data_IF_349545563642
#
_entry.id   IF_349545563642
#
_cell.length_a   1.000
_cell.length_b   1.000
_cell.length_c   1.000
_cell.angle_alpha   90.00
_cell.angle_beta   90.00
_cell.angle_gamma   90.00
#
_symmetry.space_group_name_H-M   'P 1'
#
loop_
_entity.id
_entity.type
_entity.pdbx_description
1 polymer ?
#
# COMPACT_ATOMS: atom_id res chain seq x y z
N UNK A 1 34.30 -3.74 9.54
CA UNK A 1 33.15 -3.40 10.62
C UNK A 1 32.07 -2.03 9.87
N UNK A 2 30.81 -2.63 9.71
CA UNK A 2 29.61 -1.74 8.82
C UNK A 2 28.20 -1.89 9.37
N UNK A 3 27.95 -0.36 8.89
CA UNK A 3 26.63 -0.05 9.58
C UNK A 3 25.60 -1.34 9.17
N UNK A 4 24.67 -1.97 9.82
CA UNK A 4 23.88 -3.08 9.21
C UNK A 4 22.23 -2.39 9.53
N UNK A 5 21.95 -1.41 10.45
CA UNK A 5 20.42 -1.06 10.80
C UNK A 5 20.70 0.27 11.40
N UNK A 6 19.13 1.00 11.21
CA UNK A 6 19.21 2.34 11.58
C UNK A 6 17.91 2.27 12.74
N UNK A 7 18.23 3.04 13.68
CA UNK A 7 16.84 3.35 14.50
C UNK A 7 16.61 4.65 15.15
N UNK A 8 15.93 4.76 14.87
CA UNK A 8 15.74 6.34 16.42
C UNK A 8 14.25 6.45 16.96
N UNK A 9 14.62 7.05 18.17
CA UNK A 9 13.69 7.35 19.05
C UNK A 9 13.27 8.99 19.67
N UNK A 10 12.71 9.15 20.02
CA UNK A 10 10.99 8.43 19.52
C UNK A 10 11.04 8.52 18.04
N UNK A 11 10.47 7.29 17.94
CA UNK A 11 9.62 6.60 16.51
C UNK A 11 8.43 7.61 16.27
N UNK A 12 7.38 7.49 16.49
CA UNK A 12 6.36 7.94 16.81
C UNK A 12 5.91 9.35 17.88
N UNK A 13 6.07 10.62 17.23
CA UNK A 13 5.80 11.33 17.75
C UNK A 13 4.94 12.25 17.81
N UNK A 14 4.22 12.57 19.22
CA UNK A 14 2.85 14.03 19.15
C UNK A 14 3.00 14.87 19.71
N UNK A 15 3.13 16.11 19.07
CA UNK A 15 2.78 17.56 19.75
C UNK A 15 2.14 17.98 19.84
N UNK A 16 1.55 19.06 20.41
CA UNK A 16 0.37 19.41 21.11
C UNK A 16 -0.07 21.03 19.71
N UNK A 17 0.88 21.58 19.64
CA UNK A 17 0.83 22.52 18.63
C UNK A 17 2.29 23.26 17.52
N UNK A 18 2.36 24.09 17.74
CA UNK A 18 3.50 24.97 16.85
C UNK A 18 4.47 25.70 17.97
N UNK A 19 5.54 25.76 17.33
CA UNK A 19 6.44 26.05 17.63
C UNK A 19 7.33 24.90 19.29
N UNK A 20 6.23 23.72 19.22
CA UNK A 20 7.19 22.49 19.96
C UNK A 20 8.61 22.09 19.66
N UNK A 21 9.12 21.69 20.63
CA UNK A 21 10.12 20.90 20.05
C UNK A 21 10.61 19.74 20.79
N UNK A 22 11.13 18.90 20.04
CA UNK A 22 11.92 17.42 20.28
C UNK A 22 12.68 16.94 19.91
N UNK A 23 13.68 16.48 21.00
CA UNK A 23 15.13 15.65 20.29
C UNK A 23 14.93 14.09 20.10
N UNK A 24 15.45 14.11 18.84
CA UNK A 24 15.55 12.45 18.29
C UNK A 24 16.41 12.54 18.21
N UNK A 25 17.06 10.67 18.93
CA UNK A 25 18.50 9.79 19.27
C UNK A 25 18.40 9.10 18.01
N UNK A 26 19.37 8.53 17.83
CA UNK A 26 19.52 8.11 16.17
C UNK A 26 20.86 7.24 17.09
N UNK A 27 20.32 5.45 16.50
CA UNK A 27 21.30 4.58 17.03
C UNK A 27 21.41 3.84 15.54
N UNK A 28 22.70 3.52 15.51
CA UNK A 28 22.74 2.54 14.34
C UNK A 28 23.38 1.45 15.17
N UNK A 29 23.33 0.25 14.37
CA UNK A 29 23.73 -1.43 14.78
C UNK A 29 24.65 -1.12 13.63
N UNK A 30 25.48 -2.28 14.13
CA UNK A 30 26.93 -2.60 13.39
C UNK A 30 27.05 -4.15 13.24
N UNK A 31 27.75 -4.37 12.28
CA UNK A 31 28.10 -5.97 11.84
C UNK A 31 28.24 -7.12 12.84
N UNK A 32 28.90 -6.44 14.10
CA UNK A 32 29.77 -6.82 15.12
C UNK A 32 28.71 -7.08 16.36
N UNK A 33 27.32 -6.55 16.09
CA UNK A 33 26.21 -6.54 17.11
C UNK A 33 26.50 -5.42 18.01
N UNK A 34 27.74 -4.36 17.84
CA UNK A 34 27.50 -3.00 18.70
C UNK A 34 26.68 -2.37 18.20
N UNK A 35 26.18 -1.48 18.81
CA UNK A 35 25.70 -0.10 18.69
C UNK A 35 26.08 1.41 19.23
N UNK A 36 25.69 1.98 18.46
CA UNK A 36 26.80 3.42 18.32
C UNK A 36 25.38 4.73 18.13
N UNK A 37 25.81 5.61 18.83
CA UNK A 37 24.94 6.78 18.98
C UNK A 37 25.39 7.87 17.14
N UNK A 38 24.65 8.15 16.68
CA UNK A 38 25.43 8.53 15.19
C UNK A 38 24.09 9.83 15.43
N UNK A 39 23.46 10.19 16.35
CA UNK A 39 22.29 11.91 16.29
C UNK A 39 23.35 12.91 15.54
N UNK A 40 24.45 13.20 15.89
CA UNK A 40 25.31 14.19 15.55
C UNK A 40 25.90 13.73 14.43
N UNK A 41 25.91 12.49 13.41
CA UNK A 41 26.41 12.25 12.35
C UNK A 41 25.25 11.82 11.39
N UNK A 42 23.70 11.93 11.51
CA UNK A 42 22.98 11.49 10.74
C UNK A 42 22.56 12.67 9.96
N UNK A 43 22.16 12.33 8.46
CA UNK A 43 21.37 13.31 7.98
C UNK A 43 19.94 13.52 7.89
N UNK A 44 19.19 14.58 8.46
CA UNK A 44 18.28 14.53 8.70
C UNK A 44 17.20 15.36 7.78
N UNK A 45 15.88 14.77 7.15
CA UNK A 45 15.36 15.70 5.98
C UNK A 45 13.63 15.41 6.56
N UNK A 46 12.86 16.33 6.21
CA UNK A 46 11.48 16.39 6.96
C UNK A 46 10.97 16.16 5.73
N UNK A 47 9.87 15.21 5.15
CA UNK A 47 8.80 15.51 4.13
C UNK A 47 7.97 16.59 3.83
N UNK A 48 7.52 17.13 5.39
CA UNK A 48 7.16 18.78 4.71
C UNK A 48 7.19 19.63 6.21
N UNK A 49 8.07 20.60 5.42
CA UNK A 49 9.00 21.62 6.49
C UNK A 49 7.42 22.32 6.42
N UNK A 50 6.80 22.64 5.85
CA UNK A 50 5.95 23.57 6.47
C UNK A 50 4.59 23.08 7.81
N UNK A 51 5.11 21.67 8.16
CA UNK A 51 4.52 21.41 9.28
C UNK A 51 5.57 20.83 10.16
N UNK A 52 7.03 20.37 9.95
CA UNK A 52 8.17 20.24 11.01
C UNK A 52 9.30 20.63 10.33
N UNK A 53 10.07 21.20 10.98
CA UNK A 53 11.73 21.46 10.64
C UNK A 53 12.52 20.55 11.48
N UNK A 54 13.68 20.28 11.18
CA UNK A 54 14.64 19.24 11.94
C UNK A 54 16.06 19.81 11.22
N UNK A 55 16.68 20.08 12.85
CA UNK A 55 18.03 20.46 12.87
C UNK A 55 19.32 19.26 12.55
N UNK A 56 20.28 19.69 12.24
CA UNK A 56 21.37 18.66 11.79
C UNK A 56 21.97 18.42 12.85
N UNK A 57 21.50 18.38 14.36
CA UNK A 57 21.74 17.61 15.90
C UNK A 57 20.39 17.05 15.90
N UNK A 58 19.02 16.60 15.14
CA UNK A 58 18.41 15.81 15.41
C UNK A 58 16.91 16.34 16.32
N UNK A 59 17.73 18.10 16.33
CA UNK A 59 16.33 18.57 16.79
C UNK A 59 15.28 18.86 16.15
N UNK A 60 13.52 18.72 16.21
CA UNK A 60 12.62 19.15 15.38
C UNK A 60 12.20 20.08 16.20
N UNK A 61 11.26 20.75 15.36
CA UNK A 61 10.22 22.18 15.87
C UNK A 61 9.29 21.93 15.00
N UNK A 62 8.20 22.52 15.26
CA UNK A 62 6.77 22.39 15.12
C UNK A 62 6.10 23.55 13.77
N UNK A 63 5.76 23.84 12.90
CA UNK A 63 5.65 25.20 12.17
C UNK A 63 4.36 24.84 11.62
N UNK A 64 3.59 23.48 11.80
CA UNK A 64 2.49 24.00 11.08
C UNK A 64 1.21 22.53 11.76
N UNK A 65 0.51 22.37 11.87
CA UNK A 65 -0.39 20.94 11.63
C UNK A 65 -0.68 19.87 10.50
N UNK A 66 -0.89 19.04 11.37
CA UNK A 66 -0.77 18.13 10.38
C UNK A 66 0.04 16.61 10.64
N UNK A 67 0.15 15.55 10.19
CA UNK A 67 0.42 14.62 9.80
C UNK A 67 2.39 14.62 8.60
N UNK A 68 3.30 14.03 9.38
CA UNK A 68 4.64 13.92 8.03
C UNK A 68 5.51 13.08 9.13
N UNK A 69 6.62 13.04 8.39
CA UNK A 69 7.94 12.36 8.70
C UNK A 69 9.19 13.00 8.68
N UNK A 70 10.10 12.74 9.36
CA UNK A 70 11.48 12.82 9.06
C UNK A 70 12.14 12.07 8.46
N UNK A 71 12.86 11.66 7.88
CA UNK A 71 13.65 10.46 7.07
C UNK A 71 14.63 11.56 7.80
N UNK A 72 16.23 9.71 8.36
CA UNK A 72 16.94 10.21 8.49
C UNK A 72 18.08 8.92 7.82
N UNK A 73 19.06 9.62 7.87
CA UNK A 73 19.85 8.49 6.85
C UNK A 73 20.98 8.66 7.56
N UNK A 74 21.72 7.11 7.51
CA UNK A 74 23.35 7.26 8.12
C UNK A 74 23.53 5.82 7.03
N UNK A 75 25.11 6.00 6.77
CA UNK A 75 25.81 4.82 6.06
C UNK A 75 25.12 4.16 5.27
N UNK A 76 23.89 4.99 4.57
CA UNK A 76 23.94 3.61 3.44
C UNK A 76 22.08 3.36 3.93
N UNK A 77 21.85 3.26 4.99
CA UNK A 77 20.56 3.27 6.19
C UNK A 77 19.65 4.05 6.43
N UNK A 78 18.92 3.96 6.35
CA UNK A 78 17.28 4.57 6.66
C UNK A 78 16.44 4.63 7.93
N UNK A 79 16.06 5.57 8.57
CA UNK A 79 14.83 5.29 9.63
C UNK A 79 13.99 6.14 8.95
N UNK A 80 12.97 6.83 10.17
CA UNK A 80 11.90 7.43 9.89
C UNK A 80 11.22 7.74 11.37
N UNK A 81 11.17 8.89 11.94
CA UNK A 81 10.25 9.50 12.96
C UNK A 81 8.89 9.90 12.61
N UNK A 82 7.96 9.36 12.77
CA UNK A 82 6.58 10.17 12.28
C UNK A 82 6.40 10.81 13.28
N UNK A 83 5.69 12.20 12.84
CA UNK A 83 4.88 13.48 13.17
C UNK A 83 3.92 13.63 13.36
N UNK A 84 3.14 13.80 14.21
CA UNK A 84 1.85 14.46 14.27
C UNK A 84 1.38 15.19 15.35
N UNK A 85 0.94 16.86 14.53
CA UNK A 85 0.47 17.78 14.94
C UNK A 85 -0.85 17.90 14.83
N UNK A 86 -1.48 17.65 16.08
CA UNK A 86 -3.41 18.02 15.46
C UNK A 86 -3.84 19.09 15.07
N UNK A 87 -4.77 18.69 14.37
CA UNK A 87 -5.87 20.04 13.57
C UNK A 87 -6.03 20.43 13.81
N UNK A 88 -7.20 19.85 14.82
CA UNK A 88 -7.69 20.33 16.15
C UNK A 88 -7.14 20.91 17.31
N UNK A 89 -7.78 21.37 17.78
CA UNK A 89 -7.43 22.42 19.32
C UNK A 89 -7.75 21.29 20.46
N UNK A 90 -9.16 21.00 20.59
CA UNK A 90 -10.16 19.85 21.13
C UNK A 90 -10.20 18.61 21.10
N UNK A 91 -9.42 17.82 22.29
CA UNK A 91 -9.82 16.55 22.16
C UNK A 91 -10.79 16.12 21.38
N UNK A 92 -10.77 14.77 21.03
CA UNK A 92 -11.56 14.49 19.92
C UNK A 92 -12.25 12.85 21.25
N UNK A 93 -13.43 12.92 21.57
CA UNK A 93 -13.91 12.05 22.59
C UNK A 93 -14.00 10.39 21.22
N UNK A 94 -13.94 9.52 21.95
CA UNK A 94 -13.98 8.09 21.44
C UNK A 94 -15.81 7.75 20.80
N UNK A 95 -16.23 8.09 21.72
CA UNK A 95 -17.70 7.92 21.90
C UNK A 95 -18.61 8.70 20.64
N UNK A 96 -17.90 9.53 20.78
CA UNK A 96 -18.02 10.43 18.83
C UNK A 96 -18.14 9.38 17.61
N UNK A 97 -17.53 8.24 17.76
CA UNK A 97 -17.53 7.60 16.23
C UNK A 97 -17.67 6.20 16.70
N UNK A 98 -19.04 5.69 16.78
CA UNK A 98 -19.19 4.79 16.45
C UNK A 98 -18.65 3.76 15.04
N UNK A 99 -18.03 2.38 16.09
CA UNK A 99 -17.18 1.74 14.99
C UNK A 99 -17.85 0.27 14.86
N UNK A 100 -18.20 0.54 13.27
CA UNK A 100 -19.12 -0.70 12.85
C UNK A 100 -18.18 -2.33 12.09
N UNK A 101 -17.23 -1.39 11.85
CA UNK A 101 -16.03 -2.69 11.72
C UNK A 101 -14.81 -2.22 12.01
N UNK A 102 -13.39 -3.34 11.18
CA UNK A 102 -12.00 -2.63 11.92
C UNK A 102 -11.57 -2.08 11.31
N UNK A 103 -11.63 -1.24 9.89
CA UNK A 103 -11.37 -0.16 9.42
C UNK A 103 -11.65 1.16 10.25
N UNK A 104 -12.79 1.28 10.86
CA UNK A 104 -13.81 2.42 11.19
C UNK A 104 -12.71 2.13 12.50
N UNK A 105 -12.03 1.32 13.14
CA UNK A 105 -11.16 1.54 14.41
C UNK A 105 -10.06 2.26 14.21
N UNK A 106 -9.07 1.71 12.97
CA UNK A 106 -8.13 2.75 12.51
C UNK A 106 -7.88 4.21 12.20
N UNK A 107 -9.85 4.30 11.33
CA UNK A 107 -10.01 5.81 11.31
C UNK A 107 -10.26 6.31 12.81
N UNK A 108 -10.82 5.58 13.59
CA UNK A 108 -11.02 6.41 14.25
C UNK A 108 -10.25 6.91 15.74
N UNK A 109 -8.60 5.79 15.39
CA UNK A 109 -7.65 6.07 15.94
C UNK A 109 -6.77 7.77 15.15
N UNK A 110 -6.55 7.67 14.55
CA UNK A 110 -6.20 8.79 13.64
C UNK A 110 -7.23 10.21 13.77
N UNK A 111 -8.20 9.99 13.84
CA UNK A 111 -9.06 11.05 13.72
C UNK A 111 -9.30 11.49 15.40
N UNK A 112 -9.21 10.33 16.25
CA UNK A 112 -8.90 11.32 17.93
C UNK A 112 -7.07 11.84 17.89
N UNK A 113 -6.29 10.91 17.19
CA UNK A 113 -4.68 11.64 17.17
C UNK A 113 -4.49 12.71 16.69
N UNK A 114 -5.76 13.16 15.80
CA UNK A 114 -5.51 14.46 14.81
C UNK A 114 -6.47 15.53 15.36
N UNK A 115 -7.13 15.02 16.69
CA UNK A 115 -7.98 15.78 17.35
C UNK A 115 -8.98 16.29 16.18
N UNK A 116 -9.22 15.73 14.97
CA UNK A 116 -10.87 16.01 14.25
C UNK A 116 -11.86 15.71 14.47
N UNK A 117 -12.79 16.19 14.32
CA UNK A 117 -14.51 15.42 14.90
C UNK A 117 -14.70 14.95 13.59
N UNK A 118 -15.61 13.58 13.62
CA UNK A 118 -16.06 12.97 12.55
C UNK A 118 -16.96 14.06 12.02
N UNK A 119 -17.26 14.15 10.64
CA UNK A 119 -18.34 14.23 9.33
C UNK A 119 -19.68 14.04 10.07
N UNK A 120 -20.86 14.70 9.96
CA UNK A 120 -22.04 14.21 10.67
C UNK A 120 -22.61 13.12 9.53
N UNK A 121 -23.37 12.02 9.82
CA UNK A 121 -24.17 11.46 9.18
C UNK A 121 -25.06 12.07 7.49
N UNK A 122 -24.51 11.51 6.67
CA UNK A 122 -25.01 12.45 5.26
C UNK A 122 -26.77 12.58 5.51
N UNK A 123 -27.50 13.13 4.59
CA UNK A 123 -28.93 12.52 4.36
C UNK A 123 -28.97 11.69 3.07
N UNK A 124 -30.16 11.23 3.83
CA UNK A 124 -30.43 10.01 2.74
C UNK A 124 -30.48 9.97 1.10
N UNK A 125 -30.75 11.23 0.64
CA UNK A 125 -30.72 11.17 -0.60
C UNK A 125 -29.18 11.42 -1.54
N UNK A 126 -28.14 12.20 -0.58
CA UNK A 126 -26.70 12.76 -0.57
C UNK A 126 -26.12 10.90 -0.30
N UNK A 127 -26.51 10.12 0.46
CA UNK A 127 -25.97 8.47 0.69
C UNK A 127 -26.70 7.64 -0.70
N UNK A 128 -28.01 8.15 -0.26
CA UNK A 128 -28.44 7.14 -1.98
C UNK A 128 -27.61 7.28 -3.64
N UNK A 129 -27.66 8.45 -3.13
CA UNK A 129 -26.88 8.75 -4.88
C UNK A 129 -25.30 8.53 -4.92
N UNK A 130 -24.59 8.77 -3.83
CA UNK A 130 -23.29 8.24 -3.20
C UNK A 130 -22.87 7.23 -3.44
N UNK A 131 -23.74 6.02 -2.45
CA UNK A 131 -23.37 4.49 -3.38
C UNK A 131 -24.15 4.21 -4.12
N UNK A 132 -24.91 4.44 -4.92
CA UNK A 132 -25.12 4.33 -5.84
C UNK A 132 -24.22 3.91 -7.30
N UNK A 133 -23.51 5.26 -6.71
CA UNK A 133 -22.15 5.84 -8.31
C UNK A 133 -21.00 5.06 -7.60
N UNK A 134 -20.59 4.71 -6.52
CA UNK A 134 -19.58 4.36 -5.78
C UNK A 134 -19.93 2.81 -5.96
N UNK A 135 -20.78 2.06 -5.67
CA UNK A 135 -20.64 0.77 -5.87
C UNK A 135 -21.35 0.22 -7.53
N UNK A 136 -21.54 1.00 -7.89
CA UNK A 136 -22.35 0.70 -9.64
C UNK A 136 -21.96 1.65 -10.51
N UNK A 137 -21.42 2.45 -10.28
CA UNK A 137 -20.92 3.33 -11.47
C UNK A 137 -22.34 4.14 -11.85
N UNK A 138 -23.40 4.04 -11.60
CA UNK A 138 -24.72 4.80 -11.92
C UNK A 138 -25.69 5.12 -10.89
N UNK A 139 -26.40 6.26 -11.47
CA UNK A 139 -27.54 6.42 -10.81
C UNK A 139 -29.09 5.55 -9.94
N UNK A 140 -29.12 6.17 -8.84
CA UNK A 140 -30.61 5.29 -8.64
C UNK A 140 -31.43 5.82 -9.58
N UNK A 141 -32.49 4.29 -9.83
CA UNK A 141 -33.61 4.79 -10.96
C UNK A 141 -34.47 5.54 -9.61
N UNK A 142 -35.06 6.42 -10.97
CA UNK A 142 -36.43 7.47 -10.08
C UNK A 142 -37.02 7.59 -9.21
N UNK A 143 -37.93 5.92 -9.44
CA UNK A 143 -38.58 4.80 -8.81
C UNK A 143 -38.01 4.44 -7.10
N UNK A 144 -36.99 3.97 -7.56
CA UNK A 144 -36.42 3.64 -6.37
C UNK A 144 -36.15 4.95 -5.68
N UNK A 145 -35.69 5.45 -5.94
CA UNK A 145 -35.37 6.98 -5.00
C UNK A 145 -36.45 7.28 -4.23
N UNK A 146 -37.62 7.62 -5.04
CA UNK A 146 -38.63 7.81 -4.10
C UNK A 146 -39.13 7.28 -2.73
N UNK A 147 -39.24 5.62 -3.49
CA UNK A 147 -39.59 4.85 -2.58
C UNK A 147 -38.66 4.92 -1.63
N UNK A 148 -37.29 4.61 -1.22
CA UNK A 148 -36.15 4.67 -0.37
C UNK A 148 -36.57 6.37 0.36
N UNK A 149 -36.69 7.48 -0.19
CA UNK A 149 -36.82 8.86 0.77
C UNK A 149 -38.24 8.79 1.94
N UNK A 150 -39.14 8.06 0.57
CA UNK A 150 -40.43 7.76 1.71
C UNK A 150 -40.37 6.42 2.69
N UNK A 151 -39.90 5.89 2.85
CA UNK A 151 -39.18 4.73 4.07
C UNK A 151 -38.91 5.28 5.18
N UNK A 152 -39.63 5.16 6.35
CA UNK A 152 -39.25 5.76 7.75
C UNK A 152 -37.80 5.33 7.75
N UNK A 153 -37.12 6.02 8.87
CA UNK A 153 -35.49 5.98 9.49
C UNK A 153 -35.89 4.88 10.17
N UNK A 154 -34.62 4.03 9.65
CA UNK A 154 -34.04 2.75 10.39
C UNK A 154 -32.90 2.82 9.91
N UNK A 155 -32.25 2.02 10.70
CA UNK A 155 -30.49 1.82 10.90
C UNK A 155 -30.22 0.72 9.55
N UNK A 156 -31.32 0.02 9.60
CA UNK A 156 -31.53 -1.52 8.37
C UNK A 156 -31.57 -0.71 7.16
N UNK A 157 -32.24 0.34 7.07
CA UNK A 157 -32.60 0.70 5.64
C UNK A 157 -31.54 1.11 4.51
N UNK A 158 -30.17 1.58 4.99
CA UNK A 158 -28.91 1.71 4.40
C UNK A 158 -28.36 0.75 4.24
N UNK A 159 -28.22 -0.23 5.02
CA UNK A 159 -27.50 -1.97 5.05
C UNK A 159 -28.06 -2.51 3.96
N UNK A 160 -29.30 -2.07 3.81
CA UNK A 160 -30.45 -3.39 2.89
C UNK A 160 -29.98 -2.81 1.42
N UNK A 161 -29.72 -1.57 1.39
CA UNK A 161 -29.79 -0.94 -0.20
C UNK A 161 -28.19 -1.55 -0.59
N UNK A 162 -27.13 -1.40 0.36
CA UNK A 162 -25.70 -1.67 0.00
C UNK A 162 -25.38 -2.48 -0.20
N UNK A 163 -25.91 -4.24 0.55
CA UNK A 163 -26.52 -5.53 0.50
C UNK A 163 -26.86 -5.65 -1.03
N UNK A 164 -28.24 -5.01 -1.57
CA UNK A 164 -28.51 -4.85 -2.99
C UNK A 164 -27.71 -4.42 -3.78
N UNK A 165 -27.17 -3.64 -3.79
CA UNK A 165 -26.46 -2.98 -5.00
C UNK A 165 -24.31 -3.87 -4.99
N UNK A 166 -24.21 -4.22 -3.82
CA UNK A 166 -23.07 -5.52 -3.28
C UNK A 166 -23.35 -6.74 -4.58
N UNK A 167 -24.53 -7.18 -4.42
CA UNK A 167 -24.88 -8.52 -5.46
C UNK A 167 -25.69 -8.24 -6.67
N UNK A 168 -25.46 -7.12 -7.14
CA UNK A 168 -26.06 -6.84 -8.09
C UNK A 168 -24.73 -6.89 -9.41
N UNK A 169 -25.94 -7.34 -10.61
CA UNK A 169 -24.43 -7.42 -11.97
C UNK A 169 -23.92 -6.10 -12.26
N UNK A 170 -24.55 -5.14 -12.09
CA UNK A 170 -23.95 -3.49 -12.45
C UNK A 170 -22.83 -3.31 -11.34
N UNK A 171 -22.72 -3.85 -10.42
CA UNK A 171 -21.32 -3.49 -9.04
C UNK A 171 -19.93 -4.34 -9.66
N UNK A 172 -20.79 -5.90 -9.81
CA UNK A 172 -19.76 -7.00 -10.85
C UNK A 172 -19.21 -6.18 -12.35
N UNK A 173 -19.91 -5.73 -12.81
CA UNK A 173 -19.13 -5.07 -14.26
C UNK A 173 -18.45 -4.03 -13.99
N UNK A 174 -18.77 -2.78 -12.94
CA UNK A 174 -18.08 -1.85 -12.52
C UNK A 174 -16.86 -1.98 -11.59
N UNK A 175 -16.65 -2.75 -11.12
CA UNK A 175 -15.48 -3.64 -10.26
C UNK A 175 -14.74 -4.02 -10.68
N UNK A 176 -14.98 -4.75 -11.84
CA UNK A 176 -14.48 -5.47 -13.11
C UNK A 176 -13.89 -4.13 -13.86
N UNK A 177 -14.61 -3.55 -14.52
CA UNK A 177 -13.65 -2.32 -14.96
C UNK A 177 -12.79 -1.55 -14.27
N UNK A 178 -12.87 -1.05 -12.80
CA UNK A 178 -12.04 -0.51 -11.84
C UNK A 178 -10.87 -1.35 -11.85
N UNK A 179 -11.00 -2.74 -11.26
CA UNK A 179 -9.85 -3.34 -11.13
C UNK A 179 -9.43 -3.90 -12.52
N UNK A 180 -9.81 -4.27 -13.69
CA UNK A 180 -8.93 -4.26 -14.96
C UNK A 180 -7.97 -2.84 -15.13
N UNK A 181 -8.56 -1.67 -14.81
CA UNK A 181 -7.86 -0.50 -15.23
C UNK A 181 -6.23 -0.66 -14.01
N UNK A 182 -6.84 -0.60 -12.96
CA UNK A 182 -5.57 -0.59 -12.09
C UNK A 182 -4.36 -2.11 -12.05
N UNK A 183 -5.44 -3.02 -12.99
CA UNK A 183 -4.28 -4.45 -13.10
C UNK A 183 -3.83 -3.97 -14.60
N UNK A 184 -3.91 -2.46 -15.36
CA UNK A 184 -3.42 -2.00 -16.86
C UNK A 184 -4.30 -3.56 -17.55
N UNK A 185 -4.91 -3.82 -17.46
CA UNK A 185 -5.43 -5.05 -18.50
C UNK A 185 -5.92 -4.56 -19.71
N UNK A 186 -4.79 -4.39 -20.56
CA UNK A 186 -5.40 -3.96 -22.32
C UNK A 186 -6.40 -4.79 -23.01
N UNK A 187 -7.37 -3.68 -23.22
CA UNK A 187 -8.75 -5.24 -23.81
C UNK A 187 -8.28 -5.40 -25.36
N UNK A 188 -7.08 -5.54 -25.92
CA UNK A 188 -7.12 -6.14 -27.11
C UNK A 188 -6.53 -7.64 -27.28
N UNK A 189 -7.27 -8.05 -28.26
CA UNK A 189 -6.80 -9.68 -28.41
C UNK A 189 -7.75 -11.02 -27.25
N UNK A 190 -6.92 -12.09 -27.80
CA UNK A 190 -7.70 -13.01 -27.28
C UNK A 190 -7.22 -13.13 -25.35
N UNK A 191 -6.07 -13.06 -25.61
CA UNK A 191 -5.68 -13.35 -24.09
C UNK A 191 -6.46 -11.93 -22.60
N UNK A 192 -6.29 -10.59 -23.54
CA UNK A 192 -7.06 -9.87 -22.93
C UNK A 192 -8.62 -10.18 -22.28
N UNK A 193 -8.89 -11.10 -23.42
CA UNK A 193 -10.56 -11.02 -23.11
C UNK A 193 -10.98 -12.50 -21.98
N UNK A 194 -9.82 -12.75 -22.32
CA UNK A 194 -9.82 -14.21 -21.15
C UNK A 194 -9.72 -13.75 -19.98
N UNK A 195 -8.77 -12.94 -19.38
CA UNK A 195 -7.94 -11.81 -18.37
C UNK A 195 -9.53 -11.62 -17.70
N UNK A 196 -10.03 -10.61 -18.93
CA UNK A 196 -11.20 -9.38 -18.38
C UNK A 196 -11.95 -11.01 -17.71
N UNK A 197 -12.80 -11.72 -18.44
CA UNK A 197 -13.45 -13.07 -18.36
C UNK A 197 -13.68 -13.53 -16.82
N UNK A 198 -12.15 -14.21 -16.50
CA UNK A 198 -11.57 -14.23 -15.14
C UNK A 198 -11.89 -13.40 -13.93
N UNK A 199 -11.23 -11.86 -14.78
CA UNK A 199 -11.50 -11.52 -13.14
C UNK A 199 -12.75 -10.82 -12.67
N UNK A 200 -13.67 -10.92 -13.68
CA UNK A 200 -15.19 -11.01 -13.48
C UNK A 200 -15.71 -12.04 -12.72
N UNK A 201 -15.12 -13.76 -13.13
CA UNK A 201 -15.25 -14.43 -12.66
C UNK A 201 -15.34 -14.18 -10.62
N UNK A 202 -14.03 -13.76 -10.59
CA UNK A 202 -13.45 -13.59 -9.22
C UNK A 202 -14.22 -12.33 -8.71
N UNK A 203 -14.41 -11.29 -8.74
CA UNK A 203 -15.68 -10.37 -8.44
C UNK A 203 -16.81 -10.79 -8.14
N UNK A 204 -17.35 -11.38 -9.40
CA UNK A 204 -19.12 -12.36 -9.22
C UNK A 204 -18.83 -13.22 -7.91
N UNK A 205 -18.02 -14.52 -8.02
CA UNK A 205 -17.75 -14.87 -6.63
C UNK A 205 -17.68 -14.35 -5.31
N UNK A 206 -17.20 -13.04 -5.09
CA UNK A 206 -16.75 -12.29 -3.95
C UNK A 206 -15.31 -12.63 -3.72
N UNK A 207 -14.55 -13.15 -4.62
CA UNK A 207 -13.31 -14.08 -4.16
C UNK A 207 -12.08 -13.36 -3.11
N UNK A 208 -11.78 -13.99 -1.80
CA UNK A 208 -11.00 -12.86 -1.28
C UNK A 208 -9.58 -12.43 -2.27
N UNK A 209 -9.44 -11.02 -1.96
CA UNK A 209 -8.37 -10.24 -2.65
C UNK A 209 -6.71 -10.92 -2.07
N UNK A 210 -6.53 -11.59 -1.37
CA UNK A 210 -5.59 -12.21 -1.55
C UNK A 210 -5.35 -13.81 -2.15
N UNK A 211 -6.49 -14.00 -2.65
CA UNK A 211 -6.39 -15.67 -3.36
C UNK A 211 -6.41 -14.80 -4.96
N UNK A 212 -7.09 -13.41 -5.13
CA UNK A 212 -6.82 -13.03 -6.03
C UNK A 212 -5.39 -12.73 -7.02
N UNK A 213 -4.60 -11.82 -5.60
CA UNK A 213 -2.97 -11.86 -6.05
C UNK A 213 -2.38 -12.94 -6.08
N UNK A 214 -2.84 -13.97 -4.93
CA UNK A 214 -1.98 -15.01 -5.21
C UNK A 214 -1.97 -16.03 -6.27
N UNK A 215 -3.07 -15.91 -7.33
CA UNK A 215 -3.84 -16.69 -8.80
C UNK A 215 -2.63 -15.63 -9.06
N UNK A 216 -2.83 -14.13 -9.76
CA UNK A 216 -2.33 -13.50 -10.84
C UNK A 216 -0.64 -13.69 -10.26
N UNK A 217 -0.03 -13.87 -9.52
CA UNK A 217 1.60 -13.65 -9.04
C UNK A 217 2.09 -14.97 -9.68
N UNK A 218 1.44 -16.02 -9.10
CA UNK A 218 1.86 -17.52 -9.46
C UNK A 218 1.20 -18.12 -10.44
N UNK A 219 0.53 -17.88 -11.44
CA UNK A 219 -0.16 -18.25 -12.59
C UNK A 219 0.86 -18.29 -13.51
N UNK A 220 1.21 -19.50 -14.29
CA UNK A 220 2.07 -20.05 -15.54
C UNK A 220 0.83 -20.42 -16.42
N UNK A 221 1.36 -20.77 -17.88
CA UNK A 221 0.57 -20.99 -18.87
C UNK A 221 0.22 -20.47 -20.18
N UNK A 222 -0.58 -21.18 -20.93
CA UNK A 222 -0.98 -19.92 -22.46
C UNK A 222 -1.68 -18.71 -21.76
N UNK A 223 -1.30 -17.68 -22.00
CA UNK A 223 -2.49 -16.32 -21.62
C UNK A 223 -3.67 -16.06 -22.39
N UNK A 224 -3.63 -17.12 -23.74
CA UNK A 224 -4.81 -16.98 -24.48
C UNK A 224 -5.71 -18.61 -23.27
N UNK A 225 -5.68 -18.90 -22.77
CA UNK A 225 -6.19 -19.94 -21.87
C UNK A 225 -6.03 -19.62 -20.60
N UNK A 226 -5.31 -19.13 -20.01
CA UNK A 226 -4.85 -18.64 -18.56
C UNK A 226 -4.80 -17.43 -18.49
N UNK A 227 -6.24 -16.88 -18.14
CA UNK A 227 -6.13 -15.21 -18.19
C UNK A 227 -4.93 -14.43 -17.33
N UNK A 228 -5.11 -14.99 -15.85
CA UNK A 228 -4.03 -14.32 -14.97
C UNK A 228 -2.44 -14.29 -14.90
N UNK A 229 -2.28 -15.29 -16.08
CA UNK A 229 -0.81 -15.39 -16.64
C UNK A 229 -0.66 -13.86 -17.45
N UNK A 230 -1.57 -13.58 -17.77
CA UNK A 230 -1.13 -12.30 -18.74
C UNK A 230 -0.95 -11.00 -17.66
N UNK A 231 -0.72 -11.37 -16.28
CA UNK A 231 -0.79 -10.22 -15.60
C UNK A 231 1.12 -10.03 -15.01
N UNK A 232 1.51 -10.96 -15.47
CA UNK A 232 3.52 -11.61 -15.73
C UNK A 232 3.56 -10.59 -17.13
N UNK A 233 2.73 -10.49 -17.41
CA UNK A 233 3.14 -9.98 -19.85
C UNK A 233 3.14 -8.57 -19.37
N UNK A 234 2.98 -7.83 -17.93
CA UNK A 234 2.82 -6.60 -17.96
C UNK A 234 4.46 -5.81 -18.32
N UNK A 235 4.96 -6.50 -17.53
CA UNK A 235 6.90 -6.58 -17.44
C UNK A 235 7.54 -7.25 -18.24
N UNK A 236 8.81 -6.48 -18.67
CA UNK A 236 9.68 -6.55 -19.54
C UNK A 236 10.98 -7.34 -18.51
N UNK A 237 10.79 -7.27 -17.49
CA UNK A 237 11.64 -7.81 -16.79
C UNK A 237 11.59 -8.26 -15.04
N UNK A 238 12.35 -8.95 -14.47
CA UNK A 238 11.54 -9.38 -13.19
C UNK A 238 11.53 -7.94 -11.93
N UNK A 239 12.35 -6.89 -12.54
CA UNK A 239 12.48 -5.76 -11.39
C UNK A 239 11.31 -4.70 -11.57
N UNK A 240 10.84 -4.94 -13.56
CA UNK A 240 9.67 -4.08 -13.59
C UNK A 240 8.51 -4.40 -12.92
N UNK A 241 8.18 -6.14 -12.95
CA UNK A 241 7.39 -6.93 -12.57
C UNK A 241 7.02 -6.56 -10.56
N UNK A 242 8.34 -6.67 -10.35
CA UNK A 242 8.12 -6.17 -8.48
C UNK A 242 7.96 -4.70 -8.86
N UNK A 243 7.98 -3.85 -9.18
CA UNK A 243 7.56 -2.35 -9.25
C UNK A 243 5.89 -2.59 -9.48
N UNK A 244 5.43 -3.43 -10.49
CA UNK A 244 3.92 -3.34 -11.01
C UNK A 244 3.46 -4.30 -9.03
N UNK A 245 4.14 -5.42 -8.66
CA UNK A 245 3.22 -6.00 -8.17
C UNK A 245 3.11 -4.69 -6.74
N UNK A 246 4.51 -4.22 -6.39
CA UNK A 246 4.81 -3.10 -5.01
C UNK A 246 3.72 -2.22 -5.12
N UNK A 247 3.22 -1.31 -6.11
CA UNK A 247 2.24 -0.41 -6.48
C UNK A 247 1.17 -1.13 -6.35
N UNK A 248 0.64 -2.14 -7.10
CA UNK A 248 -0.67 -2.84 -7.25
C UNK A 248 -1.41 -3.13 -5.78
N UNK A 249 -0.32 -3.97 -5.52
CA UNK A 249 -0.82 -4.94 -4.43
C UNK A 249 -0.56 -4.82 -2.92
N UNK A 250 0.33 -3.62 -2.60
CA UNK A 250 1.05 -3.65 -1.27
C UNK A 250 1.44 -1.51 -1.65
N UNK A 251 0.59 -0.95 -2.49
CA UNK A 251 0.51 0.79 -2.16
C UNK A 251 1.57 1.24 -2.19
N UNK A 252 2.97 0.83 -2.57
CA UNK A 252 4.26 0.53 -2.35
C UNK A 252 5.11 0.93 -3.29
N UNK A 253 5.52 2.45 -3.71
CA UNK A 253 6.25 2.63 -4.63
C UNK A 253 8.02 2.60 -4.57
N UNK A 254 7.95 1.17 -4.94
CA UNK A 254 9.75 1.12 -4.73
C UNK A 254 10.82 1.18 -5.53
N UNK A 255 9.88 2.12 -6.51
CA UNK A 255 10.83 2.08 -7.86
C UNK A 255 12.02 2.82 -7.76
N UNK A 256 11.79 3.93 -7.35
CA UNK A 256 12.93 4.62 -6.84
C UNK A 256 14.22 4.22 -5.57
N UNK A 257 14.19 2.99 -5.04
CA UNK A 257 15.06 2.15 -4.46
C UNK A 257 15.83 1.16 -5.47
N UNK A 258 15.59 1.79 -6.95
CA UNK A 258 15.77 0.42 -7.76
C UNK A 258 17.81 1.16 -8.05
N UNK A 259 17.47 2.33 -8.30
CA UNK A 259 19.35 2.66 -8.26
C UNK A 259 19.72 3.75 -6.54
N UNK A 260 18.90 4.09 -5.96
CA UNK A 260 19.55 4.50 -4.38
C UNK A 260 18.36 4.03 -3.43
N UNK A 261 18.72 4.47 -2.14
CA UNK A 261 17.80 4.51 -1.11
C UNK A 261 16.42 5.42 -1.35
N UNK A 262 15.52 4.81 -1.12
CA UNK A 262 13.95 5.92 -1.59
C UNK A 262 14.33 7.20 -0.85
N UNK A 263 13.78 8.38 -1.72
CA UNK A 263 14.19 9.70 -0.74
C UNK A 263 13.32 9.83 0.71
N UNK A 264 11.77 9.37 0.42
CA UNK A 264 10.79 10.15 1.17
C UNK A 264 10.61 8.72 1.76
N UNK A 265 10.89 7.33 1.63
CA UNK A 265 10.44 6.27 2.18
C UNK A 265 11.66 5.11 2.85
N UNK A 266 11.36 4.03 3.38
CA UNK A 266 12.05 3.43 4.18
C UNK A 266 13.17 2.35 3.41
N UNK A 267 12.71 2.36 1.61
CA UNK A 267 12.70 1.15 1.23
C UNK A 267 14.25 1.70 0.91
N UNK A 268 15.45 0.51 1.10
CA UNK A 268 16.58 0.81 0.86
C UNK A 268 17.17 0.00 -0.90
N UNK A 269 18.09 0.04 -1.55
CA UNK A 269 18.23 -0.57 -2.73
C UNK A 269 18.62 -1.82 -2.57
N UNK A 270 18.79 -2.12 -1.45
CA UNK A 270 18.93 -3.55 -1.28
C UNK A 270 17.73 -4.75 -1.02
N UNK A 271 16.64 -3.78 -0.36
CA UNK A 271 15.60 -4.20 -0.34
C UNK A 271 14.45 -4.35 -1.60
N UNK A 272 14.97 -3.45 -2.62
CA UNK A 272 13.98 -3.74 -4.13
C UNK A 272 14.73 -4.88 -4.86
N UNK A 273 15.78 -4.90 -5.04
CA UNK A 273 16.60 -5.92 -5.66
C UNK A 273 16.44 -7.46 -4.80
N UNK A 274 16.36 -7.65 -3.58
CA UNK A 274 15.91 -8.49 -2.94
C UNK A 274 14.31 -8.73 -3.30
N UNK A 275 13.41 -8.03 -3.28
CA UNK A 275 12.04 -8.14 -3.73
C UNK A 275 11.62 -8.79 -5.10
N UNK A 276 12.61 -7.96 -6.39
CA UNK A 276 12.49 -8.38 -7.52
C UNK A 276 13.07 -9.94 -7.52
N UNK A 277 13.90 -10.72 -7.13
CA UNK A 277 14.00 -11.72 -7.03
C UNK A 277 13.07 -12.86 -6.76
N UNK A 278 12.05 -12.33 -6.39
CA UNK A 278 10.98 -13.53 -6.27
C UNK A 278 10.43 -13.80 -8.13
N UNK A 279 10.93 -12.56 -8.89
CA UNK A 279 10.53 -12.91 -9.99
C UNK A 279 11.75 -13.19 -11.08
N UNK A 280 12.52 -13.45 -10.67
CA UNK A 280 14.11 -14.13 -11.15
C UNK A 280 13.68 -14.84 -12.62
N UNK A 281 13.11 -15.86 -12.26
CA UNK A 281 12.82 -17.10 -13.09
C UNK A 281 11.55 -17.19 -13.80
N UNK A 282 10.60 -15.90 -13.90
CA UNK A 282 9.75 -16.17 -14.56
C UNK A 282 10.05 -15.96 -15.90
N UNK A 283 9.73 -17.10 -16.65
CA UNK A 283 10.33 -16.59 -18.30
C UNK A 283 8.66 -16.50 -19.09
N UNK A 284 8.94 -15.68 -19.91
CA UNK A 284 7.73 -14.95 -20.65
C UNK A 284 8.14 -15.01 -22.32
N UNK A 285 7.76 -16.36 -23.26
CA UNK A 285 7.75 -16.76 -24.70
C UNK A 285 6.76 -16.48 -25.97
N UNK A 286 6.86 -15.00 -26.54
CA UNK A 286 5.14 -15.89 -27.50
C UNK A 286 3.82 -15.90 -26.69
N UNK A 287 3.45 -15.26 -25.91
CA UNK A 287 2.78 -15.59 -24.54
C UNK A 287 2.47 -17.01 -23.83
N UNK A 288 3.09 -17.44 -23.15
CA UNK A 288 3.87 -18.85 -22.38
C UNK A 288 4.59 -18.02 -21.82
N UNK A 289 3.59 -18.48 -20.23
CA UNK A 289 4.12 -17.81 -19.34
C UNK A 289 4.55 -19.46 -18.65
N UNK A 290 6.20 -19.14 -18.20
CA UNK A 290 6.54 -20.91 -17.22
C UNK A 290 7.78 -20.27 -15.86
N UNK A 291 8.00 -21.12 -15.27
CA UNK A 291 8.81 -20.77 -14.23
C UNK A 291 10.39 -21.89 -14.68
N UNK A 292 11.01 -21.35 -15.08
CA UNK A 292 12.90 -22.00 -15.41
C UNK A 292 13.48 -22.21 -14.31
N UNK A 293 14.35 -23.35 -14.14
CA UNK A 293 15.25 -23.94 -12.90
C UNK A 293 16.58 -22.42 -13.15
N UNK A 294 16.54 -21.41 -13.80
CA UNK A 294 17.40 -20.49 -13.82
C UNK A 294 16.83 -18.88 -13.83
N UNK A 295 17.65 -18.13 -13.14
CA UNK A 295 17.58 -16.76 -13.37
C UNK A 295 17.87 -16.39 -11.69
N UNK A 296 17.69 -14.91 -11.46
CA UNK A 296 18.90 -14.47 -10.72
C UNK A 296 19.27 -12.96 -11.16
N UNK A 297 18.44 -12.01 -9.57
CA UNK A 297 18.99 -10.65 -9.69
C UNK A 297 19.91 -10.42 -8.68
N UNK A 298 20.80 -9.80 -9.55
CA UNK A 298 22.33 -9.59 -8.68
C UNK A 298 22.32 -8.40 -7.94
N UNK A 299 22.97 -8.81 -6.78
CA UNK A 299 23.05 -6.93 -6.37
C UNK A 299 24.20 -5.82 -7.49
N UNK A 300 23.69 -4.44 -7.32
CA UNK A 300 24.26 -3.46 -8.47
C UNK A 300 25.58 -3.89 -7.90
N UNK A 301 26.50 -3.34 -6.51
CA UNK A 301 27.86 -3.02 -5.97
C UNK A 301 28.22 -4.15 -6.34
N UNK A 302 27.88 -5.61 -5.96
CA UNK A 302 28.95 -6.90 -5.29
C UNK A 302 28.66 -7.82 -6.84
N UNK A 303 27.70 -7.71 -7.49
CA UNK A 303 27.77 -8.24 -8.52
C UNK A 303 27.10 -10.15 -8.01
N UNK A 304 27.06 -9.96 -6.82
CA UNK A 304 26.71 -11.20 -6.30
C UNK A 304 24.90 -11.93 -6.67
N UNK A 305 24.57 -12.74 -6.72
CA UNK A 305 23.22 -12.90 -6.81
C UNK A 305 22.27 -12.72 -5.46
N UNK A 306 21.45 -12.32 -5.24
CA UNK A 306 20.48 -11.82 -4.44
C UNK A 306 19.54 -13.01 -4.15
N UNK A 307 18.79 -13.62 -2.63
CA UNK A 307 17.87 -14.58 -2.57
C UNK A 307 16.52 -13.80 -2.26
N UNK A 308 15.38 -13.86 -2.54
CA UNK A 308 14.15 -13.72 -2.43
C UNK A 308 13.40 -12.95 -1.04
N UNK A 309 13.28 -11.81 -0.65
CA UNK A 309 13.15 -11.38 0.11
C UNK A 309 11.67 -10.49 0.63
N UNK A 310 11.09 -10.37 1.53
CA UNK A 310 9.61 -9.69 0.99
C UNK A 310 10.00 -8.64 1.74
N UNK A 311 9.62 -7.03 1.28
CA UNK A 311 9.34 -5.86 1.70
C UNK A 311 9.13 -5.82 3.32
N UNK A 312 10.37 -5.02 3.82
CA UNK A 312 10.02 -4.79 5.42
C UNK A 312 10.45 -6.10 6.06
N UNK A 313 10.29 -7.34 6.03
CA UNK A 313 10.50 -8.48 6.32
C UNK A 313 11.82 -8.88 6.33
N UNK A 314 12.49 -9.61 7.36
CA UNK A 314 13.37 -10.64 7.07
C UNK A 314 13.82 -11.78 6.06
N UNK A 315 14.81 -12.14 5.47
CA UNK A 315 14.54 -13.38 4.25
C UNK A 315 14.48 -14.45 5.17
N UNK A 316 13.29 -15.35 4.03
CA UNK A 316 12.55 -16.44 4.23
C UNK A 316 13.21 -17.34 3.93
N UNK A 317 14.02 -18.27 4.65
CA UNK A 317 14.99 -19.64 4.39
C UNK A 317 13.87 -20.70 3.46
N UNK A 318 12.69 -20.63 4.14
CA UNK A 318 11.48 -21.74 3.72
C UNK A 318 11.09 -21.49 2.13
N UNK A 319 11.74 -20.25 1.30
CA UNK A 319 11.06 -19.66 0.00
C UNK A 319 11.33 -21.33 -0.75
N UNK A 320 10.42 -21.69 -1.72
CA UNK A 320 10.30 -22.76 -2.39
C UNK A 320 11.51 -22.41 -3.44
N UNK A 321 12.24 -23.58 -3.46
CA UNK A 321 13.53 -23.17 -4.18
C UNK A 321 13.11 -23.81 -5.85
N UNK A 322 11.94 -24.36 -5.56
CA UNK A 322 11.48 -24.32 -7.35
C UNK A 322 10.90 -22.90 -8.50
N UNK A 323 9.97 -22.56 -7.39
CA UNK A 323 9.26 -21.24 -7.44
C UNK A 323 8.74 -20.33 -6.30
N UNK A 324 10.33 -19.56 -6.41
CA UNK A 324 9.78 -18.46 -5.19
C UNK A 324 8.81 -17.92 -4.57
N UNK A 325 7.69 -17.65 -5.61
CA UNK A 325 6.66 -17.00 -5.45
C UNK A 325 5.25 -17.71 -4.76
N UNK A 326 6.04 -18.86 -4.42
CA UNK A 326 4.95 -20.01 -4.02
C UNK A 326 4.91 -20.05 -2.18
#
# INVERSE_FOLDING_TARGET
>A
MHVTALSVEPADILLSGTNETRQLRVTASLSNGATQDVTALALYTSNDDSIVEVSKTGKITTLGRGLTSIMIRYSGQVAAARIAVPLGDEPVVAESFPTVNFIDQHIRTELIRLRVPPSPLSEDSKFLRRVHLDLTGRLPAPEASRAFLAESQSAEKRQRVIDELLRSESFVDFWTLKLADLLLLNGKGDAARVYHRWLREQIAANSPFDQIARTLLTATGDVTSVGPASFSMLASDPRDLAEHVGRIFLGTQIACARCHAHPTDRWTQEDYHHFAAYFARLRRDGGLVQVSDRGEVNHPKSGEPLMPKPLGAPADETINAADPRL
#
